data_IF_198128539648
#
_entry.id   IF_198128539648
#
_cell.length_a   1.000
_cell.length_b   1.000
_cell.length_c   1.000
_cell.angle_alpha   90.00
_cell.angle_beta   90.00
_cell.angle_gamma   90.00
#
_symmetry.space_group_name_H-M   'P 1'
#
loop_
_entity.id
_entity.type
_entity.pdbx_description
1 polymer ?
#
# COMPACT_ATOMS: atom_id res chain seq x y z
N UNK A 1 7.00 -23.82 -1.29
CA UNK A 1 5.85 -24.20 -0.47
C UNK A 1 6.33 -23.92 0.78
N UNK A 2 7.42 -24.15 1.28
CA UNK A 2 8.11 -23.92 2.65
C UNK A 2 7.83 -22.34 3.20
N UNK A 3 8.22 -21.35 2.39
CA UNK A 3 8.00 -19.77 2.23
C UNK A 3 6.17 -19.41 2.95
N UNK A 4 5.41 -20.15 2.06
CA UNK A 4 4.13 -20.42 2.47
C UNK A 4 3.46 -20.71 3.55
N UNK A 5 3.77 -21.97 3.49
CA UNK A 5 3.88 -22.83 4.81
C UNK A 5 4.67 -22.15 6.28
N UNK A 6 5.55 -21.89 6.23
CA UNK A 6 6.45 -20.82 7.06
C UNK A 6 5.24 -19.74 7.74
N UNK A 7 4.97 -19.06 6.41
CA UNK A 7 4.04 -17.47 6.96
C UNK A 7 2.88 -18.22 7.16
N UNK A 8 2.06 -19.15 6.45
CA UNK A 8 0.80 -19.29 7.57
C UNK A 8 0.72 -19.89 8.89
N UNK A 9 1.57 -20.71 9.08
CA UNK A 9 1.85 -21.18 10.31
C UNK A 9 2.02 -20.26 11.84
N UNK A 10 3.21 -19.31 11.47
CA UNK A 10 3.96 -18.96 12.15
C UNK A 10 3.00 -16.91 12.44
N UNK A 11 2.43 -16.73 11.35
CA UNK A 11 1.76 -15.53 11.08
C UNK A 11 0.88 -15.53 12.39
N UNK A 12 0.09 -16.59 12.41
CA UNK A 12 -1.02 -17.06 13.25
C UNK A 12 -0.65 -16.74 14.78
N UNK A 13 0.47 -17.15 15.26
CA UNK A 13 0.76 -16.45 16.83
C UNK A 13 1.25 -14.74 17.05
N UNK A 14 2.18 -14.73 16.02
CA UNK A 14 3.13 -13.31 15.62
C UNK A 14 1.38 -12.31 16.03
N UNK A 15 0.64 -12.64 15.13
CA UNK A 15 -0.76 -11.39 15.33
C UNK A 15 -1.36 -11.54 16.47
N UNK A 16 -1.31 -12.58 17.74
CA UNK A 16 -1.37 -12.30 18.93
C UNK A 16 -0.97 -11.83 19.34
N UNK A 17 0.60 -11.85 19.74
CA UNK A 17 1.34 -11.02 19.91
C UNK A 17 1.27 -9.85 19.70
N UNK A 18 0.86 -9.58 18.92
CA UNK A 18 0.82 -8.06 18.20
C UNK A 18 -0.26 -7.41 18.25
N UNK A 19 -0.96 -7.82 18.98
CA UNK A 19 -2.45 -7.10 19.86
C UNK A 19 -3.49 -6.81 18.57
N UNK A 20 -3.26 -7.53 17.45
CA UNK A 20 -4.16 -7.11 16.37
C UNK A 20 -5.78 -7.50 16.62
N UNK A 21 -6.61 -6.25 16.07
CA UNK A 21 -8.08 -6.99 16.59
C UNK A 21 -8.33 -7.70 15.75
N UNK A 22 -9.66 -8.47 16.92
CA UNK A 22 -10.01 -10.07 16.02
C UNK A 22 -10.41 -9.08 15.40
N UNK A 23 -11.00 -10.67 14.23
CA UNK A 23 -11.48 -10.28 12.66
C UNK A 23 -13.27 -9.89 12.97
N UNK A 24 -13.45 -8.69 11.73
CA UNK A 24 -14.57 -8.15 11.79
C UNK A 24 -14.98 -9.34 10.89
N UNK A 25 -16.64 -9.21 10.95
CA UNK A 25 -17.29 -10.50 9.93
C UNK A 25 -17.42 -10.03 8.66
N UNK A 26 -17.10 -11.03 7.94
CA UNK A 26 -16.80 -10.71 6.53
C UNK A 26 -18.21 -11.37 6.09
N UNK A 27 -18.89 -10.62 4.64
CA UNK A 27 -19.66 -10.86 4.10
C UNK A 27 -19.16 -12.43 3.55
N UNK A 28 -20.41 -13.57 3.62
CA UNK A 28 -19.63 -14.61 2.98
C UNK A 28 -19.44 -14.42 1.34
N UNK A 29 -20.79 -13.45 0.47
CA UNK A 29 -20.14 -13.20 -0.74
C UNK A 29 -19.03 -12.52 -1.02
N UNK A 30 -18.86 -11.63 -0.09
CA UNK A 30 -17.45 -10.87 -0.44
C UNK A 30 -16.37 -11.60 -0.21
N UNK A 31 -16.04 -12.82 0.54
CA UNK A 31 -15.46 -13.55 0.67
C UNK A 31 -15.04 -14.61 -0.49
N UNK A 32 -15.80 -15.52 -0.96
CA UNK A 32 -15.92 -16.13 -1.63
C UNK A 32 -15.44 -15.38 -3.17
N UNK A 33 -15.92 -14.34 -3.67
CA UNK A 33 -15.89 -13.42 -4.74
C UNK A 33 -14.82 -12.91 -5.29
N UNK A 34 -14.29 -12.04 -4.20
CA UNK A 34 -13.30 -11.29 -3.98
C UNK A 34 -11.68 -12.10 -3.41
N UNK A 35 -11.99 -12.34 -1.96
CA UNK A 35 -11.03 -12.95 -1.53
C UNK A 35 -10.24 -14.53 -2.15
N UNK A 36 -10.81 -15.08 -2.27
CA UNK A 36 -10.95 -16.64 -3.19
C UNK A 36 -9.90 -15.91 -4.26
N UNK A 37 -10.46 -15.93 -5.58
CA UNK A 37 -9.81 -15.47 -6.68
C UNK A 37 -8.01 -14.34 -6.54
N UNK A 38 -8.27 -13.94 -5.45
CA UNK A 38 -7.37 -12.76 -5.34
C UNK A 38 -6.01 -13.51 -4.60
N UNK A 39 -6.26 -14.62 -3.37
CA UNK A 39 -5.15 -15.37 -2.95
C UNK A 39 -5.32 -16.55 -4.06
N UNK A 40 -5.94 -16.94 -5.36
CA UNK A 40 -5.54 -17.79 -6.39
C UNK A 40 -4.49 -17.14 -7.34
N UNK A 41 -4.52 -15.81 -7.40
CA UNK A 41 -3.51 -15.10 -8.24
C UNK A 41 -2.66 -15.26 -6.99
N UNK A 42 -2.95 -14.88 -6.01
CA UNK A 42 -0.99 -14.94 -4.99
C UNK A 42 -0.50 -16.31 -5.17
N UNK A 43 -1.25 -17.26 -5.38
CA UNK A 43 -0.58 -18.82 -5.84
C UNK A 43 0.51 -18.70 -7.14
N UNK A 44 -0.12 -18.14 -7.85
CA UNK A 44 0.21 -18.53 -9.13
C UNK A 44 0.94 -17.68 -9.67
N UNK A 45 1.21 -16.32 -8.84
CA UNK A 45 2.65 -15.17 -9.16
C UNK A 45 3.56 -16.22 -8.32
N UNK A 46 3.48 -16.44 -7.06
CA UNK A 46 3.95 -16.53 -6.55
C UNK A 46 5.02 -18.14 -7.26
N UNK A 47 4.19 -19.02 -7.79
CA UNK A 47 5.12 -20.09 -8.41
C UNK A 47 5.54 -19.66 -10.14
N UNK A 48 5.33 -18.22 -10.57
CA UNK A 48 5.88 -17.89 -12.11
C UNK A 48 6.98 -17.60 -11.10
N UNK A 49 7.35 -16.84 -10.45
CA UNK A 49 8.07 -15.95 -9.59
C UNK A 49 9.42 -17.15 -9.69
N UNK A 50 8.99 -18.03 -8.77
CA UNK A 50 10.07 -19.36 -8.59
C UNK A 50 10.94 -19.38 -9.88
N UNK A 51 9.59 -19.62 -10.96
CA UNK A 51 9.94 -20.12 -12.67
C UNK A 51 11.09 -19.70 -13.13
N UNK A 52 10.85 -17.86 -12.64
CA UNK A 52 11.64 -17.12 -13.73
C UNK A 52 12.93 -16.88 -13.21
N UNK A 53 13.23 -17.32 -11.49
CA UNK A 53 14.79 -17.51 -10.89
C UNK A 53 15.37 -18.40 -11.44
N UNK A 54 14.54 -19.58 -11.28
CA UNK A 54 15.36 -20.69 -12.35
C UNK A 54 15.47 -20.52 -13.33
N UNK A 55 14.85 -19.77 -14.75
CA UNK A 55 15.18 -19.63 -16.08
C UNK A 55 16.09 -18.41 -16.12
N UNK A 56 16.44 -17.37 -15.48
CA UNK A 56 16.83 -16.46 -15.68
C UNK A 56 17.58 -16.10 -14.25
N UNK A 57 18.75 -15.13 -14.56
CA UNK A 57 19.42 -14.45 -13.44
C UNK A 57 18.73 -13.98 -12.60
N UNK A 58 19.38 -14.23 -11.37
CA UNK A 58 17.98 -13.44 -9.65
C UNK A 58 18.05 -11.78 -9.98
N UNK A 59 19.15 -11.25 -10.60
CA UNK A 59 19.46 -9.68 -11.07
C UNK A 59 18.92 -9.25 -11.89
N UNK A 60 18.04 -9.85 -12.84
CA UNK A 60 17.48 -9.73 -13.73
C UNK A 60 15.74 -10.16 -13.99
N UNK A 61 15.68 -11.15 -12.91
CA UNK A 61 14.38 -11.51 -12.58
C UNK A 61 13.84 -10.47 -11.37
N UNK A 62 14.72 -10.35 -10.70
CA UNK A 62 14.80 -8.77 -10.07
C UNK A 62 14.39 -7.81 -10.39
N UNK A 63 15.43 -7.39 -12.07
CA UNK A 63 14.77 -6.31 -12.45
C UNK A 63 13.78 -6.16 -13.31
N UNK A 64 13.17 -7.27 -14.03
CA UNK A 64 11.87 -7.66 -14.26
C UNK A 64 10.78 -6.48 -13.59
N UNK A 65 10.86 -7.00 -12.20
CA UNK A 65 9.75 -6.51 -11.15
C UNK A 65 9.98 -5.51 -10.78
N UNK A 66 10.22 -4.52 -11.34
CA UNK A 66 10.57 -2.86 -11.36
C UNK A 66 9.09 -2.31 -12.58
N UNK A 67 8.79 -3.08 -13.55
CA UNK A 67 7.74 -3.05 -14.08
C UNK A 67 6.72 -3.07 -13.19
N UNK A 68 6.57 -3.70 -12.38
CA UNK A 68 5.46 -3.30 -11.04
C UNK A 68 4.76 -1.71 -11.08
N UNK A 69 4.86 -0.93 -10.84
CA UNK A 69 4.70 0.42 -11.03
C UNK A 69 3.40 0.40 -12.41
N UNK A 70 4.45 -0.20 -13.64
CA UNK A 70 3.94 0.03 -15.14
C UNK A 70 2.37 -0.48 -14.91
N UNK A 71 2.15 -1.51 -14.38
CA UNK A 71 0.98 -2.92 -14.57
C UNK A 71 0.14 -2.56 -13.21
N UNK A 72 0.63 -1.57 -12.23
CA UNK A 72 -0.59 -0.63 -11.33
C UNK A 72 -0.97 -0.01 -12.04
N UNK A 73 -0.33 0.90 -12.50
CA UNK A 73 -0.96 2.31 -13.34
C UNK A 73 -1.89 1.63 -14.38
N UNK A 74 -1.69 0.51 -14.87
CA UNK A 74 -2.72 0.40 -16.40
C UNK A 74 -3.74 -0.41 -15.68
N UNK A 75 -3.70 -1.59 -14.45
CA UNK A 75 -4.64 -1.88 -14.06
C UNK A 75 -5.61 -1.11 -13.49
N UNK A 76 -5.10 -0.01 -12.52
CA UNK A 76 -6.37 0.83 -11.94
C UNK A 76 -6.84 1.61 -12.70
N UNK A 77 -6.41 2.24 -13.82
CA UNK A 77 -6.83 3.03 -14.96
C UNK A 77 -8.53 2.18 -15.71
N UNK A 78 -7.86 0.87 -15.64
CA UNK A 78 -8.52 -0.36 -16.30
C UNK A 78 -9.90 -0.70 -15.69
N UNK A 79 -9.65 -1.32 -14.27
CA UNK A 79 -10.77 -1.06 -13.67
C UNK A 79 -11.38 -0.26 -12.93
N UNK A 80 -10.65 0.50 -12.53
CA UNK A 80 -10.85 1.96 -11.66
C UNK A 80 -11.36 3.09 -12.58
N UNK A 81 -11.01 3.39 -13.22
CA UNK A 81 -11.08 4.69 -13.97
C UNK A 81 -10.07 5.88 -13.46
N UNK A 82 -9.50 5.35 -12.57
CA UNK A 82 -8.82 6.53 -11.72
C UNK A 82 -7.33 7.11 -12.66
N UNK A 83 -7.29 8.22 -13.41
CA UNK A 83 -6.76 8.91 -14.11
C UNK A 83 -5.40 9.56 -13.00
N UNK A 84 -4.01 9.22 -13.28
CA UNK A 84 -3.23 9.39 -12.82
C UNK A 84 -2.09 10.65 -12.90
N UNK A 85 -1.44 11.64 -12.15
CA UNK A 85 -1.14 12.89 -12.77
C UNK A 85 0.50 12.50 -13.94
N UNK A 86 0.51 13.57 -14.22
CA UNK A 86 1.75 13.71 -15.26
C UNK A 86 3.15 13.03 -14.73
N UNK A 87 3.03 13.57 -13.81
CA UNK A 87 4.36 12.98 -13.20
C UNK A 87 4.98 11.74 -12.97
N UNK A 88 3.41 10.82 -12.59
CA UNK A 88 3.27 9.44 -12.47
C UNK A 88 3.99 8.58 -14.00
N UNK A 89 3.37 9.39 -14.93
CA UNK A 89 3.22 8.69 -16.43
C UNK A 89 4.75 9.06 -16.81
N UNK A 90 5.64 10.21 -16.70
CA UNK A 90 6.99 10.47 -17.22
C UNK A 90 8.00 9.88 -16.69
N UNK A 91 7.31 9.00 -14.99
CA UNK A 91 8.07 7.95 -14.15
C UNK A 91 7.95 6.58 -15.04
N UNK A 92 7.15 6.59 -15.31
CA UNK A 92 6.60 5.18 -16.31
C UNK A 92 8.27 5.02 -17.29
N UNK A 93 8.44 5.89 -18.00
CA UNK A 93 9.24 6.32 -19.07
C UNK A 93 10.83 5.67 -18.56
N UNK A 94 11.40 5.97 -17.46
CA UNK A 94 12.73 5.53 -17.25
C UNK A 94 12.77 4.16 -17.05
N UNK A 95 11.57 3.78 -16.24
CA UNK A 95 11.29 2.23 -16.00
C UNK A 95 11.24 1.33 -17.20
N UNK A 96 10.26 1.82 -18.49
CA UNK A 96 10.51 0.72 -19.82
C UNK A 96 11.58 0.72 -20.48
N UNK A 97 11.97 2.12 -20.07
CA UNK A 97 13.52 2.30 -21.59
C UNK A 97 14.70 1.03 -20.54
N UNK A 98 14.85 1.64 -19.11
CA UNK A 98 15.68 0.89 -17.95
C UNK A 98 15.25 -1.02 -18.50
N UNK A 99 14.26 -1.47 -17.94
CA UNK A 99 13.81 -2.91 -18.42
C UNK A 99 14.29 -3.08 -19.62
N UNK A 100 14.05 -2.30 -20.87
CA UNK A 100 14.07 -2.86 -22.34
C UNK A 100 15.63 -2.89 -22.32
N UNK A 101 16.37 -2.30 -21.94
CA UNK A 101 17.92 -2.19 -22.43
C UNK A 101 18.33 -3.32 -21.72
N UNK A 102 18.22 -3.33 -20.22
CA UNK A 102 18.59 -4.41 -19.45
C UNK A 102 18.09 -6.01 -20.40
N UNK A 103 16.91 -6.28 -21.01
CA UNK A 103 16.41 -7.26 -21.64
C UNK A 103 17.28 -7.50 -22.93
N UNK A 104 17.44 -6.49 -23.51
CA UNK A 104 18.48 -6.75 -25.08
C UNK A 104 19.96 -7.02 -24.92
N UNK A 105 20.24 -6.79 -23.23
CA UNK A 105 21.63 -6.88 -23.04
C UNK A 105 22.05 -7.82 -21.91
N UNK A 106 21.14 -9.40 -21.68
CA UNK A 106 20.83 -9.99 -20.70
C UNK A 106 21.54 -11.39 -21.66
N UNK A 107 22.77 -11.84 -20.90
CA UNK A 107 23.67 -13.15 -21.72
C UNK A 107 22.61 -14.07 -21.49
N UNK A 108 21.93 -14.28 -20.52
CA UNK A 108 21.09 -15.67 -19.80
C UNK A 108 19.74 -15.55 -20.29
N UNK A 109 19.26 -14.52 -21.62
CA UNK A 109 18.03 -14.16 -21.44
C UNK A 109 17.30 -15.54 -21.94
N UNK A 110 16.35 -16.11 -21.59
CA UNK A 110 14.85 -16.69 -21.41
C UNK A 110 13.81 -16.17 -21.63
N UNK A 111 13.09 -16.43 -22.51
CA UNK A 111 11.37 -15.80 -23.23
C UNK A 111 10.74 -16.64 -22.00
N UNK A 112 10.65 -17.50 -22.00
CA UNK A 112 9.59 -18.42 -20.68
C UNK A 112 9.86 -17.90 -19.65
N UNK A 113 11.54 -17.55 -19.06
CA UNK A 113 11.40 -17.02 -17.84
C UNK A 113 11.25 -15.15 -17.71
N UNK A 114 11.66 -14.58 -19.00
CA UNK A 114 10.72 -12.89 -19.03
C UNK A 114 9.36 -13.25 -19.40
N UNK A 115 8.25 -13.75 -19.75
CA UNK A 115 7.10 -14.03 -19.58
C UNK A 115 6.43 -14.41 -17.92
N UNK A 116 7.03 -15.38 -17.73
CA UNK A 116 6.93 -16.03 -16.09
C UNK A 116 7.08 -14.34 -15.39
N UNK A 117 8.27 -13.76 -15.33
CA UNK A 117 8.20 -12.78 -14.53
C UNK A 117 7.62 -11.51 -14.45
N UNK A 118 7.02 -11.29 -15.80
CA UNK A 118 6.27 -10.39 -16.51
C UNK A 118 4.50 -10.58 -15.53
N UNK A 119 4.52 -12.09 -16.42
CA UNK A 119 3.11 -12.24 -15.35
C UNK A 119 2.82 -12.63 -14.44
N UNK A 120 3.93 -12.97 -13.33
CA UNK A 120 3.70 -12.87 -11.64
C UNK A 120 3.97 -11.21 -11.34
N UNK A 121 4.32 -10.28 -12.05
CA UNK A 121 4.21 -9.32 -11.77
C UNK A 121 2.88 -8.03 -11.86
N UNK A 122 2.11 -8.60 -13.05
CA UNK A 122 1.03 -8.52 -13.26
C UNK A 122 -0.06 -8.95 -11.94
N UNK A 123 0.18 -10.08 -11.84
CA UNK A 123 -0.75 -10.74 -10.69
C UNK A 123 -0.51 -10.31 -9.75
N UNK A 124 0.84 -9.79 -9.18
CA UNK A 124 1.39 -8.74 -7.98
C UNK A 124 0.94 -7.85 -7.69
N UNK A 125 1.08 -6.71 -8.75
CA UNK A 125 0.06 -5.73 -8.88
C UNK A 125 -1.45 -5.85 -8.83
N UNK A 126 -2.31 -6.67 -9.30
CA UNK A 126 -3.75 -6.70 -9.10
C UNK A 126 -3.73 -6.84 -7.54
N UNK A 127 -3.14 -7.81 -6.79
CA UNK A 127 -3.07 -8.45 -5.68
C UNK A 127 -2.95 -7.08 -4.89
N UNK A 128 -1.94 -6.39 -5.32
CA UNK A 128 -1.42 -5.20 -3.98
C UNK A 128 -2.86 -4.29 -4.23
N UNK A 129 -3.12 -4.14 -5.62
CA UNK A 129 -4.38 -3.21 -5.88
C UNK A 129 -5.65 -3.71 -5.02
N UNK A 130 -6.44 -4.94 -5.20
CA UNK A 130 -7.44 -5.21 -4.73
C UNK A 130 -7.60 -5.43 -3.55
N UNK A 131 -6.20 -5.74 -2.93
CA UNK A 131 -6.02 -5.91 -1.70
C UNK A 131 -6.10 -4.22 -0.50
N UNK A 132 -5.56 -3.44 -1.75
CA UNK A 132 -5.88 -1.98 -0.86
C UNK A 132 -7.09 -1.57 -1.38
N UNK A 133 -8.01 -2.10 -2.20
CA UNK A 133 -9.42 -1.81 -2.36
C UNK A 133 -10.24 -2.60 -1.23
N UNK A 134 -10.13 -3.88 -0.80
CA UNK A 134 -10.45 -4.35 0.11
C UNK A 134 -10.44 -3.82 1.73
N UNK A 135 -9.11 -3.42 1.74
CA UNK A 135 -9.02 -2.96 3.07
C UNK A 135 -9.62 -1.70 3.36
N UNK A 136 -10.18 -0.93 1.97
CA UNK A 136 -11.14 -0.09 2.31
C UNK A 136 -12.15 -0.12 2.61
N UNK A 137 -12.48 -1.11 1.77
CA UNK A 137 -14.25 -1.79 2.08
C UNK A 137 -14.71 -2.56 2.91
N UNK A 138 -13.63 -3.13 3.77
CA UNK A 138 -14.11 -4.66 4.98
C UNK A 138 -13.55 -3.79 6.22
N UNK A 139 -12.85 -2.61 6.59
CA UNK A 139 -12.37 -2.13 7.50
C UNK A 139 -11.58 -2.64 8.36
N UNK A 140 -10.99 -3.92 7.22
CA UNK A 140 -9.84 -4.58 8.01
C UNK A 140 -8.51 -4.44 8.16
N UNK A 141 -7.80 -4.98 9.46
CA UNK A 141 -6.19 -4.26 9.49
C UNK A 141 -5.48 -5.05 8.40
N UNK A 142 -4.78 -4.81 7.60
CA UNK A 142 -3.88 -5.43 6.18
C UNK A 142 -3.01 -6.08 6.92
N UNK A 143 -2.49 -6.65 8.07
CA UNK A 143 -2.07 -7.95 8.08
C UNK A 143 -3.09 -9.00 8.35
N UNK A 144 -4.44 -8.88 8.65
CA UNK A 144 -5.34 -10.12 8.84
C UNK A 144 -5.88 -10.31 7.19
N UNK A 145 -5.91 -9.43 6.52
CA UNK A 145 -6.43 -9.44 5.07
C UNK A 145 -4.90 -10.07 4.31
N UNK A 146 -3.42 -9.50 4.98
CA UNK A 146 -2.38 -10.91 4.38
C UNK A 146 -2.29 -12.24 4.67
N UNK A 147 -2.59 -12.14 5.83
CA UNK A 147 -2.97 -13.90 6.20
C UNK A 147 -4.09 -14.88 5.72
N UNK A 148 -5.10 -13.59 5.59
CA UNK A 148 -5.84 -14.66 5.02
C UNK A 148 -6.03 -15.55 3.53
N UNK A 149 -4.82 -13.85 2.58
CA UNK A 149 -4.73 -14.52 1.56
C UNK A 149 -3.40 -15.59 1.41
N UNK A 150 -2.19 -15.48 2.59
CA UNK A 150 -1.75 -16.45 2.64
C UNK A 150 -2.13 -18.21 3.39
N UNK A 151 -2.67 -18.28 3.85
CA UNK A 151 -3.74 -19.26 4.69
C UNK A 151 -4.12 -19.94 2.88
N UNK A 152 -5.19 -18.90 2.57
CA UNK A 152 -5.63 -19.93 1.83
C UNK A 152 -5.06 -20.07 0.52
N UNK A 153 -4.14 -19.45 0.00
CA UNK A 153 -2.69 -20.11 -1.44
C UNK A 153 -1.85 -21.43 -0.46
N UNK A 154 -1.61 -21.27 0.36
CA UNK A 154 -1.21 -22.49 0.74
C UNK A 154 -1.88 -23.59 1.03
N UNK A 155 -3.28 -23.10 1.09
CA UNK A 155 -4.46 -24.55 0.87
C UNK A 155 -4.34 -24.82 -0.40
N UNK A 156 -4.64 -23.78 -1.12
CA UNK A 156 -4.64 -24.09 -3.08
C UNK A 156 -3.02 -25.00 -3.51
N UNK A 157 -2.42 -24.28 -2.26
CA UNK A 157 -0.73 -25.48 -3.31
C UNK A 157 -0.48 -26.64 -2.30
N UNK A 158 -1.09 -26.59 -1.21
CA UNK A 158 -1.31 -28.56 -0.59
C UNK A 158 -1.70 -29.49 -1.50
N UNK A 159 -2.60 -29.23 -2.17
CA UNK A 159 -2.96 -30.69 -2.93
C UNK A 159 -2.03 -30.70 -4.05
N UNK A 160 -1.32 -29.71 -5.07
CA UNK A 160 -0.51 -29.16 -5.99
C UNK A 160 0.64 -30.28 -5.78
N UNK A 161 1.33 -29.47 -4.38
CA UNK A 161 2.55 -29.59 -3.73
C UNK A 161 2.61 -31.80 -3.57
N UNK A 162 1.76 -31.96 -3.05
CA UNK A 162 1.50 -33.48 -2.48
C UNK A 162 1.60 -34.24 -3.66
N UNK A 163 1.13 -33.75 -5.10
CA UNK A 163 0.82 -34.79 -5.76
C UNK A 163 1.87 -34.74 -6.77
N UNK A 164 2.66 -33.45 -6.69
CA UNK A 164 4.28 -33.20 -8.22
C UNK A 164 4.74 -32.95 -7.03
N UNK A 165 5.72 -32.54 -6.36
CA UNK A 165 6.61 -32.55 -5.71
C UNK A 165 7.38 -33.35 -4.34
N UNK A 166 6.25 -33.94 -3.73
CA UNK A 166 6.51 -35.10 -3.22
C UNK A 166 6.47 -36.54 -4.10
N UNK A 167 5.84 -36.66 -5.11
CA UNK A 167 6.11 -37.86 -5.79
C UNK A 167 7.46 -37.81 -5.96
N UNK A 168 7.83 -36.67 -7.03
CA UNK A 168 9.34 -36.41 -7.57
C UNK A 168 10.42 -36.52 -6.06
N UNK A 169 10.48 -36.20 -5.54
CA UNK A 169 11.17 -35.89 -4.14
C UNK A 169 11.26 -38.06 -4.03
N UNK A 170 9.91 -38.39 -3.85
CA UNK A 170 10.34 -40.12 -3.50
C UNK A 170 10.33 -40.97 -4.47
N UNK A 171 10.44 -40.59 -5.98
CA UNK A 171 11.20 -41.38 -7.28
C UNK A 171 12.45 -41.18 -7.12
N UNK A 172 12.96 -39.50 -6.67
CA UNK A 172 14.63 -39.59 -7.38
C UNK A 172 15.44 -39.88 -6.45
N UNK A 173 15.53 -41.47 -6.75
CA UNK A 173 16.52 -41.67 -5.59
C UNK A 173 18.02 -40.73 -5.24
N UNK A 174 18.29 -40.00 -6.20
CA UNK A 174 19.65 -39.02 -6.09
C UNK A 174 19.39 -38.36 -4.99
N UNK A 175 17.89 -37.78 -4.75
CA UNK A 175 17.87 -36.90 -3.39
C UNK A 175 17.63 -37.72 -1.87
N UNK A 176 17.21 -38.96 -2.40
CA UNK A 176 17.11 -40.29 -1.18
C UNK A 176 18.87 -41.02 -1.00
N UNK A 177 19.50 -40.83 -1.45
CA UNK A 177 20.91 -41.19 -0.95
C UNK A 177 21.71 -40.14 -1.54
N UNK A 178 22.16 -38.73 -1.36
CA UNK A 178 22.57 -37.80 -0.95
C UNK A 178 23.22 -37.78 0.40
N UNK A 179 24.34 -37.67 0.49
CA UNK A 179 24.77 -37.08 2.00
C UNK A 179 24.59 -36.02 2.05
N UNK A 180 24.34 -35.17 1.19
CA UNK A 180 23.73 -33.29 1.90
C UNK A 180 22.21 -33.42 2.14
N UNK A 181 21.31 -34.24 2.25
CA UNK A 181 19.62 -34.47 2.40
C UNK A 181 19.55 -33.47 3.87
N UNK A 182 20.05 -33.74 5.06
CA UNK A 182 20.21 -32.61 5.73
C UNK A 182 20.28 -31.49 6.03
N UNK A 183 21.34 -31.22 4.95
CA UNK A 183 22.13 -29.87 4.43
C UNK A 183 20.65 -29.15 3.64
N UNK A 184 20.08 -29.89 2.86
CA UNK A 184 19.15 -29.69 1.76
C UNK A 184 17.67 -29.32 2.90
N UNK A 185 17.39 -30.17 3.46
CA UNK A 185 16.48 -30.20 4.49
C UNK A 185 16.77 -28.65 5.59
N UNK A 186 17.84 -28.55 5.72
CA UNK A 186 18.87 -27.28 6.82
C UNK A 186 18.40 -26.14 5.84
N UNK A 187 18.80 -26.38 4.77
CA UNK A 187 18.54 -24.76 4.36
C UNK A 187 17.30 -24.72 3.60
N UNK A 188 16.18 -25.46 3.31
CA UNK A 188 14.94 -25.32 3.34
C UNK A 188 13.93 -24.41 4.69
N UNK A 189 14.56 -25.30 5.50
CA UNK A 189 13.92 -24.71 6.72
C UNK A 189 14.32 -23.43 6.84
N UNK A 190 16.03 -23.36 7.04
CA UNK A 190 16.67 -21.90 6.88
C UNK A 190 15.58 -20.90 5.94
N UNK A 191 15.66 -21.06 4.88
CA UNK A 191 14.90 -20.37 3.78
C UNK A 191 13.36 -19.80 4.37
N UNK A 192 12.70 -20.53 5.06
CA UNK A 192 11.13 -20.99 5.65
C UNK A 192 11.36 -19.35 6.63
N UNK A 193 12.22 -19.95 7.65
CA UNK A 193 12.25 -18.96 8.80
C UNK A 193 13.28 -17.17 8.35
N UNK A 194 13.75 -17.30 7.32
CA UNK A 194 14.03 -16.01 7.05
C UNK A 194 13.21 -15.06 6.33
N UNK A 195 12.38 -15.99 5.48
CA UNK A 195 11.29 -15.42 4.69
C UNK A 195 10.20 -14.94 6.05
N UNK A 196 10.44 -16.13 6.86
CA UNK A 196 9.42 -15.08 8.09
C UNK A 196 9.69 -14.13 8.38
N UNK A 197 11.29 -14.16 8.91
CA UNK A 197 11.23 -12.81 9.70
C UNK A 197 11.65 -11.32 8.70
N UNK A 198 11.55 -11.76 7.25
CA UNK A 198 11.73 -10.50 6.46
C UNK A 198 10.02 -9.92 6.59
N UNK A 199 9.21 -10.96 6.44
CA UNK A 199 7.83 -10.88 7.13
C UNK A 199 7.22 -9.84 8.29
N UNK A 200 7.84 -9.96 9.56
CA UNK A 200 7.80 -9.22 10.84
C UNK A 200 8.39 -8.37 10.73
N UNK A 201 9.77 -8.01 10.13
CA UNK A 201 10.61 -6.98 9.42
C UNK A 201 10.03 -5.95 8.93
N UNK A 202 9.30 -6.17 7.84
CA UNK A 202 8.53 -5.54 7.26
C UNK A 202 7.12 -4.87 7.68
N UNK A 203 6.51 -5.00 8.52
CA UNK A 203 5.26 -4.91 8.96
C UNK A 203 6.10 -4.03 10.50
N UNK A 204 6.89 -4.26 10.99
CA UNK A 204 7.90 -3.81 12.21
C UNK A 204 8.07 -2.35 11.74
N UNK A 205 8.74 -2.27 10.51
CA UNK A 205 9.26 -0.61 9.71
C UNK A 205 8.15 0.00 8.93
N UNK A 206 6.96 -0.68 8.79
CA UNK A 206 5.96 0.00 8.00
C UNK A 206 5.14 0.32 9.34
N UNK A 207 5.34 -0.10 10.48
CA UNK A 207 4.52 0.87 11.61
C UNK A 207 5.47 1.48 12.16
N UNK A 208 6.59 1.62 12.34
CA UNK A 208 7.70 2.64 13.21
C UNK A 208 8.34 3.41 12.17
N UNK A 209 8.08 3.68 10.83
CA UNK A 209 8.70 4.67 9.85
C UNK A 209 7.37 5.13 8.66
N UNK A 210 7.85 6.73 8.73
CA UNK A 210 6.87 7.52 7.74
C UNK A 210 7.02 6.50 6.10
N UNK A 211 5.54 6.78 5.48
CA UNK A 211 5.44 6.54 4.49
C UNK A 211 6.88 6.24 3.18
N UNK A 212 7.17 7.48 3.10
CA UNK A 212 7.90 7.77 1.80
C UNK A 212 9.41 6.69 2.49
N UNK A 213 9.53 6.87 3.53
CA UNK A 213 11.15 6.33 4.01
C UNK A 213 10.69 4.65 3.95
N UNK A 214 9.57 4.22 3.93
CA UNK A 214 9.09 2.89 3.76
C UNK A 214 9.74 2.28 2.40
N UNK A 215 8.78 3.11 1.38
CA UNK A 215 9.07 3.14 -0.13
C UNK A 215 10.37 3.26 -0.40
N UNK A 216 11.37 4.15 0.28
CA UNK A 216 12.69 4.32 0.09
C UNK A 216 13.53 2.70 0.10
N UNK A 217 13.52 2.32 1.84
CA UNK A 217 13.61 1.14 2.26
C UNK A 217 13.74 0.00 1.49
N UNK A 218 12.06 -0.18 1.07
CA UNK A 218 12.16 -1.04 -0.20
C UNK A 218 12.76 -1.08 -1.74
N UNK A 219 12.95 0.26 -1.90
CA UNK A 219 13.93 0.37 -3.24
C UNK A 219 15.26 -0.14 -2.78
N UNK A 220 16.09 -0.13 -1.99
CA UNK A 220 17.01 -0.24 -1.22
C UNK A 220 17.45 -1.70 -1.00
N UNK A 221 16.42 -2.12 -0.78
CA UNK A 221 16.22 -4.09 -0.24
C UNK A 221 16.59 -4.65 -1.75
N UNK A 222 15.48 -4.22 -3.00
CA UNK A 222 15.49 -4.80 -3.77
C UNK A 222 17.01 -4.38 -4.69
N UNK A 223 17.28 -3.02 -4.39
CA UNK A 223 18.78 -2.99 -5.20
C UNK A 223 19.94 -3.93 -3.93
N UNK A 224 19.80 -4.04 -2.70
CA UNK A 224 20.62 -4.82 -2.02
C UNK A 224 20.04 -6.58 -3.04
N UNK A 225 19.65 -7.04 -3.23
CA UNK A 225 19.47 -8.21 -3.72
C UNK A 225 19.94 -8.34 -4.88
N UNK A 226 19.87 -7.30 -5.60
CA UNK A 226 20.61 -7.35 -7.26
C UNK A 226 21.99 -7.17 -7.23
N UNK A 227 22.20 -6.52 -6.28
CA UNK A 227 23.74 -6.49 -6.15
C UNK A 227 24.43 -7.81 -5.84
N UNK A 228 23.80 -8.17 -4.29
CA UNK A 228 24.43 -9.54 -3.97
C UNK A 228 24.38 -10.96 -4.84
N UNK A 229 23.09 -10.33 -5.42
CA UNK A 229 22.89 -11.97 -6.63
C UNK A 229 23.95 -11.91 -7.66
N UNK A 230 25.01 -10.73 -8.18
CA UNK A 230 25.54 -10.27 -8.91
C UNK A 230 27.09 -10.66 -8.34
N UNK A 231 27.42 -9.82 -7.11
CA UNK A 231 28.26 -10.48 -6.50
C UNK A 231 28.83 -11.86 -6.04
N UNK A 232 27.74 -12.65 -5.94
CA UNK A 232 27.45 -13.82 -5.41
C UNK A 232 27.52 -14.77 -6.73
N UNK A 233 26.96 -15.06 -7.24
CA UNK A 233 26.46 -16.33 -8.14
C UNK A 233 27.77 -15.74 -9.28
N UNK A 234 28.41 -14.43 -9.47
CA UNK A 234 29.23 -13.96 -10.69
C UNK A 234 28.71 -14.35 -11.90
N UNK A 235 27.26 -14.21 -12.02
CA UNK A 235 26.83 -13.77 -13.53
C UNK A 235 27.62 -13.25 -14.28
N UNK A 236 28.01 -13.45 -15.69
CA UNK A 236 28.61 -12.52 -16.34
C UNK A 236 27.47 -11.39 -17.01
N UNK A 237 27.41 -9.90 -16.53
CA UNK A 237 26.77 -9.14 -16.67
C UNK A 237 27.76 -8.15 -17.33
N UNK A 238 26.70 -7.54 -18.93
CA UNK A 238 27.33 -6.80 -19.97
C UNK A 238 27.27 -5.56 -19.18
N UNK A 239 28.48 -4.44 -19.33
CA UNK A 239 28.16 -3.09 -18.52
C UNK A 239 26.99 -2.40 -19.01
N UNK A 240 26.28 -2.44 -20.51
CA UNK A 240 24.94 -1.94 -21.20
C UNK A 240 23.86 -2.21 -19.82
N UNK A 241 23.95 -3.68 -20.04
CA UNK A 241 22.90 -4.19 -18.47
C UNK A 241 22.79 -3.75 -17.52
N UNK A 242 23.81 -3.39 -16.59
CA UNK A 242 23.90 -2.46 -14.88
C UNK A 242 23.79 -1.06 -15.72
N UNK A 243 23.76 -0.37 -16.66
CA UNK A 243 23.16 0.92 -17.11
C UNK A 243 21.28 0.88 -17.23
N UNK A 244 21.21 -0.29 -17.71
CA UNK A 244 19.42 -0.62 -17.73
C UNK A 244 19.09 -0.28 -16.47
N UNK A 245 19.50 -1.71 -15.46
CA UNK A 245 18.81 -1.86 -13.95
C UNK A 245 19.00 -0.43 -13.73
N UNK A 246 20.55 0.22 -13.30
CA UNK A 246 20.08 1.81 -12.85
C UNK A 246 19.11 2.54 -13.18
N UNK A 247 19.00 2.27 -14.62
CA UNK A 247 17.84 3.25 -15.60
C UNK A 247 16.30 3.18 -14.99
N UNK A 248 16.42 1.75 -14.57
CA UNK A 248 15.02 1.03 -14.07
C UNK A 248 14.94 1.58 -12.76
N UNK A 249 15.84 1.13 -11.83
CA UNK A 249 15.88 1.65 -10.02
C UNK A 249 15.43 2.81 -10.54
N UNK A 250 16.16 4.22 -10.83
CA UNK A 250 16.11 5.33 -10.46
C UNK A 250 14.37 6.09 -11.32
N UNK A 251 14.25 4.83 -12.27
CA UNK A 251 12.70 5.39 -12.58
C UNK A 251 11.79 4.72 -11.67
N UNK A 252 11.67 3.69 -10.74
CA UNK A 252 11.15 3.79 -9.83
C UNK A 252 10.96 4.31 -8.66
N UNK A 253 12.08 4.72 -8.47
CA UNK A 253 12.07 5.99 -7.36
C UNK A 253 11.62 7.25 -7.83
N UNK A 254 11.63 7.60 -9.10
CA UNK A 254 10.68 8.64 -9.07
C UNK A 254 9.38 8.91 -9.32
N UNK A 255 8.46 7.17 -10.02
CA UNK A 255 7.58 7.04 -9.81
C UNK A 255 7.24 6.51 -7.88
N UNK A 256 7.97 6.76 -7.01
CA UNK A 256 7.75 6.08 -6.04
C UNK A 256 7.55 8.07 -5.50
N UNK A 257 8.53 8.72 -5.54
CA UNK A 257 8.03 10.10 -5.37
C UNK A 257 6.54 10.92 -6.12
N UNK A 258 6.59 10.24 -6.98
CA UNK A 258 5.62 11.41 -7.84
C UNK A 258 4.18 10.71 -7.31
N UNK A 259 4.25 9.32 -6.81
CA UNK A 259 3.07 8.92 -6.46
C UNK A 259 2.68 9.33 -5.20
N UNK A 260 3.69 9.50 -4.22
CA UNK A 260 3.42 9.92 -2.92
C UNK A 260 2.84 11.82 -2.98
N UNK A 261 3.41 12.22 -3.93
CA UNK A 261 3.10 13.42 -4.01
C UNK A 261 1.30 14.15 -4.51
N UNK A 262 1.00 13.32 -5.24
CA UNK A 262 -0.08 12.66 -5.50
C UNK A 262 -1.09 12.51 -4.68
N UNK A 263 -0.86 11.24 -4.34
CA UNK A 263 -1.31 10.97 -2.85
C UNK A 263 -1.51 12.39 -1.35
N UNK A 264 -0.52 12.79 -1.59
CA UNK A 264 -0.12 14.26 -0.33
C UNK A 264 -1.25 15.21 -1.13
N UNK A 265 -1.47 15.05 -2.18
CA UNK A 265 -2.21 17.04 -2.96
C UNK A 265 -3.79 16.24 -2.67
N UNK A 266 -3.70 14.75 -2.96
CA UNK A 266 -5.25 14.25 -2.76
C UNK A 266 -5.81 14.19 -1.22
N UNK A 267 -4.80 14.26 -0.34
CA UNK A 267 -5.29 14.46 1.03
C UNK A 267 -5.40 16.04 1.39
N UNK A 268 -4.84 16.72 1.18
CA UNK A 268 -4.95 18.28 1.01
C UNK A 268 -6.04 18.80 0.95
N UNK A 269 -6.23 18.12 -0.83
CA UNK A 269 -8.10 18.87 -1.28
C UNK A 269 -8.76 18.24 0.07
N UNK A 270 -8.72 17.05 0.04
CA UNK A 270 -9.97 16.67 1.03
C UNK A 270 -10.22 17.28 2.88
N UNK A 271 -9.21 18.38 2.86
CA UNK A 271 -8.85 18.78 4.20
C UNK A 271 -9.46 19.98 4.25
N UNK A 272 -9.48 20.48 3.02
CA UNK A 272 -9.88 22.34 3.25
C UNK A 272 -11.41 22.16 2.69
N UNK A 273 -12.41 22.52 3.22
CA UNK A 273 -13.67 23.04 3.16
C UNK A 273 -13.00 24.33 2.44
N UNK A 274 -13.73 24.19 1.09
CA UNK A 274 -13.49 25.37 -0.20
C UNK A 274 -14.90 26.48 0.36
N UNK A 275 -14.15 27.48 0.96
CA UNK A 275 -14.77 28.70 1.58
C UNK A 275 -14.06 29.73 0.32
N UNK A 276 -14.70 29.52 -0.70
CA UNK A 276 -14.73 30.81 -2.38
C UNK A 276 -14.83 32.15 -0.31
N UNK A 277 -14.26 33.04 0.14
CA UNK A 277 -14.34 33.49 0.77
C UNK A 277 -14.05 35.09 -0.04
N UNK A 278 -14.53 34.62 -1.18
CA UNK A 278 -14.53 36.51 -2.11
C UNK A 278 -16.04 37.07 -2.29
N UNK A 279 -17.15 36.69 -1.89
CA UNK A 279 -17.98 37.19 -2.04
C UNK A 279 -18.76 37.88 -0.41
N UNK A 280 -18.16 37.27 0.80
CA UNK A 280 -18.89 37.23 2.26
C UNK A 280 -18.36 38.85 3.03
N UNK A 281 -17.34 38.82 2.62
CA UNK A 281 -16.64 40.48 3.06
C UNK A 281 -17.51 41.76 2.95
N UNK A 282 -17.98 42.05 1.49
CA UNK A 282 -18.38 43.02 0.71
C UNK A 282 -19.89 43.42 1.35
N UNK A 283 -20.74 41.66 1.81
CA UNK A 283 -21.89 42.04 2.51
C UNK A 283 -22.29 42.39 4.12
N UNK A 284 -21.07 42.79 4.61
CA UNK A 284 -20.92 42.80 5.89
C UNK A 284 -21.08 44.24 6.19
N UNK A 285 -20.88 45.58 5.26
CA UNK A 285 -20.57 46.98 5.06
C UNK A 285 -22.33 47.59 5.08
N UNK A 286 -23.59 46.77 5.26
CA UNK A 286 -24.64 47.25 4.91
C UNK A 286 -25.18 47.26 6.63
N UNK A 287 -24.75 48.22 7.24
CA UNK A 287 -25.74 48.19 8.30
C UNK A 287 -25.62 48.19 9.58
N UNK A 288 -25.56 48.72 10.98
CA UNK A 288 -25.66 49.20 11.95
C UNK A 288 -24.83 49.90 12.71
N UNK A 289 -25.48 51.14 13.62
CA UNK A 289 -24.10 51.92 14.10
C UNK A 289 -24.00 51.19 15.54
N UNK A 290 -22.68 51.38 16.45
CA UNK A 290 -22.08 51.26 17.38
C UNK A 290 -21.82 52.62 17.91
N UNK A 291 -21.80 52.80 19.24
CA UNK A 291 -21.73 54.46 19.37
C UNK A 291 -20.00 54.76 20.03
N UNK A 292 -19.22 55.94 19.83
CA UNK A 292 -18.29 56.13 19.88
C UNK A 292 -18.62 57.01 21.16
N UNK A 293 -17.13 56.67 22.52
CA UNK A 293 -16.86 57.27 23.42
C UNK A 293 -16.17 58.11 22.67
N UNK A 294 -16.24 59.62 22.71
CA UNK A 294 -15.37 61.11 22.52
C UNK A 294 -13.99 60.93 23.50
N UNK A 295 -12.92 61.40 23.20
CA UNK A 295 -12.08 61.97 23.97
C UNK A 295 -11.03 62.41 23.25
N UNK A 296 -10.96 64.05 22.78
CA UNK A 296 -9.95 64.77 22.53
C UNK A 296 -8.37 64.87 23.08
N UNK A 297 -7.52 64.77 22.36
CA UNK A 297 -7.02 65.74 22.56
C UNK A 297 -5.35 65.50 21.36
N UNK A 298 -5.30 66.08 20.46
CA UNK A 298 -3.95 67.08 20.36
C UNK A 298 -3.09 66.69 19.73
N UNK A 299 -2.80 66.81 18.23
CA UNK A 299 -1.66 67.85 17.59
C UNK A 299 -0.41 66.87 16.79
N UNK A 300 -0.12 66.83 15.62
CA UNK A 300 0.91 67.28 14.64
C UNK A 300 1.97 66.47 14.46
N UNK A 301 2.13 66.32 12.95
CA UNK A 301 2.94 66.10 12.20
C UNK A 301 4.07 64.98 11.67
N UNK A 302 4.17 64.49 10.71
CA UNK A 302 4.97 64.11 9.38
C UNK A 302 5.56 62.68 9.77
N UNK A 303 5.42 62.35 8.03
CA UNK A 303 6.47 61.60 7.97
C UNK A 303 7.29 60.58 8.22
N UNK A 304 7.20 58.95 8.44
CA UNK A 304 7.64 58.71 6.67
C UNK A 304 8.93 57.52 7.59
N UNK A 305 9.57 56.21 7.28
CA UNK A 305 10.49 55.40 7.41
C UNK A 305 10.07 54.30 8.60
N UNK A 306 9.59 53.07 8.41
CA UNK A 306 10.23 52.01 8.68
C UNK A 306 11.87 51.86 8.76
N UNK A 307 12.49 51.44 9.66
CA UNK A 307 12.59 49.97 9.42
C UNK A 307 12.96 49.10 10.78
N UNK A 308 13.05 47.97 11.10
CA UNK A 308 13.79 47.02 11.26
C UNK A 308 13.82 46.63 12.92
N UNK A 309 13.91 45.54 13.04
CA UNK A 309 14.16 44.35 14.19
C UNK A 309 13.13 44.15 15.68
N UNK A 310 12.84 43.10 16.47
CA UNK A 310 14.04 42.10 16.83
C UNK A 310 12.64 41.65 17.70
N UNK A 311 13.22 39.62 17.17
CA UNK A 311 13.52 38.57 19.05
C UNK A 311 12.61 38.71 19.83
N UNK A 312 12.36 36.66 19.32
CA UNK A 312 12.19 35.56 20.32
C UNK A 312 11.69 36.24 22.23
N UNK A 313 11.18 35.13 22.09
CA UNK A 313 11.10 34.15 23.70
C UNK A 313 10.32 33.31 23.15
N UNK A 314 10.45 31.66 23.02
CA UNK A 314 10.82 30.86 24.28
C UNK A 314 9.65 30.96 25.58
N UNK A 315 8.98 29.75 25.43
CA UNK A 315 8.15 28.99 26.74
C UNK A 315 7.12 28.66 26.21
N UNK A 316 6.51 27.42 26.62
CA UNK A 316 7.04 26.46 27.27
C UNK A 316 6.73 24.75 27.09
N UNK A 317 7.83 24.16 27.23
CA UNK A 317 8.05 22.49 26.89
C UNK A 317 7.91 22.44 28.61
N UNK A 318 7.13 21.80 28.93
CA UNK A 318 7.19 21.05 30.07
C UNK A 318 6.05 19.46 29.72
N UNK A 319 5.97 18.57 30.13
CA UNK A 319 5.32 17.36 29.83
C UNK A 319 5.02 16.84 31.07
N UNK A 320 3.64 16.64 31.32
CA UNK A 320 3.20 15.27 32.35
C UNK A 320 1.92 14.62 32.46
N UNK A 321 2.23 12.97 32.16
CA UNK A 321 1.10 12.44 31.67
C UNK A 321 0.06 12.38 33.09
N UNK A 322 -1.22 12.06 32.15
CA UNK A 322 -2.67 11.51 32.81
C UNK A 322 -3.58 11.46 31.79
N UNK A 323 -3.73 10.04 31.89
CA UNK A 323 -4.60 9.07 31.30
C UNK A 323 -5.91 9.36 31.78
N UNK A 324 -6.87 10.46 30.77
CA UNK A 324 -8.24 9.95 31.08
C UNK A 324 -9.11 10.40 29.56
N UNK A 325 -9.90 9.82 28.86
CA UNK A 325 -11.02 9.89 28.10
C UNK A 325 -11.16 10.74 27.28
N UNK A 326 -10.52 10.29 25.90
CA UNK A 326 -11.32 11.03 24.47
C UNK A 326 -11.97 10.31 24.10
N UNK A 327 -13.01 11.15 24.48
CA UNK A 327 -14.91 10.76 23.91
C UNK A 327 -14.31 10.64 21.74
N UNK A 328 -14.54 9.66 21.42
CA UNK A 328 -14.73 9.17 19.95
C UNK A 328 -16.21 10.00 19.89
N UNK A 329 -16.63 11.34 18.83
CA UNK A 329 -17.39 11.76 18.68
C UNK A 329 -17.67 10.80 16.87
N UNK A 330 -18.65 9.87 16.68
CA UNK A 330 -18.56 9.68 15.47
C UNK A 330 -19.13 10.79 14.30
N UNK A 331 -18.19 10.63 13.01
CA UNK A 331 -19.60 11.24 12.21
C UNK A 331 -20.85 11.05 11.90
N UNK A 332 -21.59 12.16 11.96
CA UNK A 332 -23.01 11.97 11.46
C UNK A 332 -22.87 11.85 10.20
N UNK A 333 -23.80 10.55 9.70
CA UNK A 333 -24.41 10.54 8.13
C UNK A 333 -25.30 11.32 8.43
N UNK A 334 -25.41 12.34 7.33
CA UNK A 334 -26.79 13.00 6.89
C UNK A 334 -26.98 11.92 5.30
N UNK A 335 -28.30 11.40 5.91
CA UNK A 335 -29.12 10.80 5.11
C UNK A 335 -30.35 10.19 5.80
N UNK A 336 -31.50 10.47 5.14
CA UNK A 336 -32.97 10.27 5.93
C UNK A 336 -33.67 11.08 7.00
N UNK A 337 -33.67 12.38 6.39
CA UNK A 337 -34.33 13.50 7.19
C UNK A 337 -35.69 13.91 5.98
N UNK A 338 -36.23 13.09 5.15
CA UNK A 338 -37.04 13.60 4.60
C UNK A 338 -38.63 12.09 4.47
N UNK A 339 -38.23 11.07 5.24
CA UNK A 339 -39.83 10.24 5.07
C UNK A 339 -40.69 10.56 6.30
N UNK A 340 -40.66 11.83 7.22
CA UNK A 340 -41.63 11.54 8.23
C UNK A 340 -42.48 13.13 8.37
N UNK A 341 -42.64 13.48 7.78
CA UNK A 341 -43.29 14.95 7.82
C UNK A 341 -45.26 14.97 6.78
N UNK A 342 -45.75 13.84 6.40
CA UNK A 342 -46.62 13.60 5.32
C UNK A 342 -47.91 12.96 6.49
N UNK A 343 -47.09 12.05 7.60
CA UNK A 343 -48.37 11.28 8.09
C UNK A 343 -48.99 11.25 9.44
N UNK A 344 -48.25 12.85 9.96
CA UNK A 344 -48.98 13.11 11.25
C UNK A 344 -49.54 14.64 11.23
N UNK A 345 -50.52 14.93 10.38
CA UNK A 345 -51.38 15.85 10.21
C UNK A 345 -53.00 15.76 10.11
N UNK A 346 -52.93 14.50 10.04
CA UNK A 346 -54.48 14.49 9.35
C UNK A 346 -55.78 13.26 10.33
N UNK A 347 -55.47 13.22 12.24
CA UNK A 347 -55.79 12.07 12.69
C UNK A 347 -56.22 12.75 13.98
N UNK A 348 -56.38 14.34 14.53
CA UNK A 348 -56.33 15.09 15.86
C UNK A 348 -57.44 15.83 15.89
N UNK A 349 -58.64 15.78 14.89
CA UNK A 349 -59.99 16.67 14.84
C UNK A 349 -60.87 15.65 13.71
N UNK A 350 -61.27 14.53 14.89
CA UNK A 350 -62.55 14.18 15.17
C UNK A 350 -63.28 13.19 16.52
N UNK A 351 -63.57 14.01 17.82
CA UNK A 351 -64.10 12.74 18.72
C UNK A 351 -65.68 13.70 18.78
N UNK A 352 -66.64 12.48 18.51
CA UNK A 352 -67.99 12.49 19.41
C UNK A 352 -68.60 12.62 18.19
N UNK A 353 -70.27 12.31 19.23
CA UNK A 353 -72.24 11.53 18.71
C UNK A 353 -72.27 10.62 17.74
N UNK A 354 -72.55 9.68 18.35
CA UNK A 354 -73.84 9.34 18.73
C UNK A 354 -74.92 8.72 17.87
N UNK A 355 -75.13 7.44 17.95
CA UNK A 355 -76.87 7.34 17.37
C UNK A 355 -76.93 6.93 16.19
N UNK A 356 -77.60 5.86 15.53
CA UNK A 356 -78.66 4.82 15.72
C UNK A 356 -78.07 3.25 15.21
#
# INVERSE_FOLDING_TARGET
MVQLSSACICLGPILKILGVPKRGNIPKRYYVTMIIPLSLGKFVSSVLSQVSIWKVSVSYAHTVKATLPLFTVIITRLFFGEKQTLPVYLSLVPIISGVVIATLTEISFDLIGLMSALFATLEFSLQTIFSKKTLKDTGLHYMNLLVIFSRLAALFFFPIWLMYDVNRIIQDENVINSKNKMMILGLLICDGLLNMLQNVFAFTVLAMVAPLSYAVANATKRLVIIGASLLLLKNPVTPMNIVGILIAVVGVLFYNKAKFDQNEKARRQRLLPYIKSEGALTAANGVHGLPHPKSESDTHILNGVLPSQSHYSHLLWNSTVSTDQVKLIPPVHEEDRNYSRISSNEELHSRGVHFV
#
